data_IF_791058550259
#
_entry.id   IF_791058550259
#
_cell.length_a   1.000
_cell.length_b   1.000
_cell.length_c   1.000
_cell.angle_alpha   90.00
_cell.angle_beta   90.00
_cell.angle_gamma   90.00
#
_symmetry.space_group_name_H-M   'P 1'
#
loop_
_entity.id
_entity.type
_entity.pdbx_description
1 polymer ?
#
# COMPACT_ATOMS: atom_id res chain seq x y z
N UNK A 1 -2.81 13.89 90.11
CA UNK A 1 -2.05 13.92 88.67
C UNK A 1 -2.38 13.78 87.54
N UNK A 2 -2.65 14.80 86.40
CA UNK A 2 -2.19 14.73 85.24
C UNK A 2 -2.46 13.76 84.18
N UNK A 3 -2.73 13.55 83.47
CA UNK A 3 -3.49 15.16 82.34
C UNK A 3 -4.59 13.94 81.35
N UNK A 4 -5.78 14.28 80.84
CA UNK A 4 -6.83 13.74 80.09
C UNK A 4 -6.86 14.84 79.42
N UNK A 5 -6.73 14.90 77.66
CA UNK A 5 -6.91 15.89 76.73
C UNK A 5 -6.93 15.24 75.51
N UNK A 6 -8.31 14.69 74.58
CA UNK A 6 -8.64 14.87 73.66
C UNK A 6 -7.66 14.81 72.36
N UNK A 7 -8.53 14.28 71.45
CA UNK A 7 -9.44 14.60 70.57
C UNK A 7 -9.26 13.19 69.46
N UNK A 8 -10.38 12.96 68.77
CA UNK A 8 -11.11 13.58 67.89
C UNK A 8 -10.43 13.18 66.35
N UNK A 9 -10.69 12.22 65.54
CA UNK A 9 -11.28 12.34 64.20
C UNK A 9 -10.92 13.10 62.94
N UNK A 10 -9.84 12.36 62.37
CA UNK A 10 -10.29 12.74 60.87
C UNK A 10 -9.67 11.39 60.18
N UNK A 11 -10.49 10.56 59.70
CA UNK A 11 -10.99 10.45 58.06
C UNK A 11 -9.68 10.94 57.00
N UNK A 12 -9.01 9.76 56.29
CA UNK A 12 -8.73 9.75 54.87
C UNK A 12 -9.29 8.33 54.56
N UNK A 13 -10.67 8.90 53.72
CA UNK A 13 -11.53 8.14 52.98
C UNK A 13 -10.46 7.66 51.50
N UNK A 14 -9.79 6.55 52.08
CA UNK A 14 -9.42 5.38 50.71
C UNK A 14 -10.70 4.85 49.86
N UNK A 15 -11.35 5.78 49.18
CA UNK A 15 -11.99 5.56 48.54
C UNK A 15 -11.24 3.79 47.35
N UNK A 16 -11.47 2.50 48.12
CA UNK A 16 -10.76 1.09 47.33
C UNK A 16 -12.32 0.62 46.89
N UNK A 17 -12.38 1.39 45.46
CA UNK A 17 -13.35 1.20 44.36
C UNK A 17 -13.38 -0.59 44.15
N UNK A 18 -14.06 -1.54 44.78
CA UNK A 18 -14.51 -2.74 44.64
C UNK A 18 -14.67 -3.35 43.38
N UNK A 19 -13.33 -3.01 42.54
CA UNK A 19 -13.31 -3.59 40.81
C UNK A 19 -12.23 -4.25 40.58
N UNK A 20 -11.89 -5.13 40.96
CA UNK A 20 -10.46 -6.02 40.64
C UNK A 20 -10.51 -7.63 41.15
N UNK A 21 -11.59 -8.33 40.50
CA UNK A 21 -11.52 -9.80 41.16
C UNK A 21 -12.38 -10.65 40.06
N UNK A 22 -11.79 -10.62 38.96
CA UNK A 22 -12.47 -11.94 38.18
C UNK A 22 -11.72 -12.53 37.16
N UNK A 23 -10.54 -12.36 37.42
CA UNK A 23 -9.48 -12.60 36.37
C UNK A 23 -8.84 -13.63 37.40
N UNK A 24 -8.54 -14.99 37.92
CA UNK A 24 -7.26 -15.72 38.14
C UNK A 24 -6.60 -16.34 36.76
N UNK A 25 -5.09 -16.73 37.71
CA UNK A 25 -4.09 -17.22 36.74
C UNK A 25 -4.19 -18.51 36.38
N UNK A 26 -4.94 -19.01 35.55
CA UNK A 26 -4.38 -20.45 34.78
C UNK A 26 -3.43 -20.74 34.68
N UNK A 27 -2.30 -20.69 33.86
CA UNK A 27 -0.88 -21.41 34.14
C UNK A 27 0.01 -20.29 34.33
N UNK A 28 1.25 -20.29 34.26
CA UNK A 28 2.76 -19.37 34.74
C UNK A 28 2.14 -17.86 33.34
N UNK A 29 1.52 -18.34 31.90
CA UNK A 29 1.25 -17.35 31.08
C UNK A 29 -0.17 -16.81 30.61
N UNK A 30 -1.34 -17.98 31.24
CA UNK A 30 -2.43 -17.50 30.64
C UNK A 30 -3.31 -17.23 31.68
N UNK A 31 -4.39 -16.51 31.38
CA UNK A 31 -5.61 -16.06 32.48
C UNK A 31 -7.07 -17.23 32.13
N UNK A 32 -7.49 -16.99 33.41
CA UNK A 32 -8.93 -17.79 33.62
C UNK A 32 -9.94 -16.74 33.43
N UNK A 33 -10.88 -16.60 32.90
CA UNK A 33 -12.33 -15.99 32.95
C UNK A 33 -13.00 -17.01 33.84
N UNK A 34 -13.59 -16.11 34.95
CA UNK A 34 -14.35 -17.28 35.76
C UNK A 34 -16.14 -16.68 35.32
N UNK A 35 -16.15 -15.32 35.05
CA UNK A 35 -17.71 -15.94 34.77
C UNK A 35 -17.38 -14.69 33.06
N UNK A 36 -18.32 -15.41 32.15
CA UNK A 36 -18.44 -14.87 30.58
C UNK A 36 -19.07 -13.60 30.52
N UNK A 37 -19.87 -13.07 31.66
CA UNK A 37 -20.18 -11.45 32.02
C UNK A 37 -19.39 -10.55 31.83
N UNK A 38 -18.06 -10.89 32.29
CA UNK A 38 -16.87 -9.68 32.45
C UNK A 38 -16.15 -10.19 31.45
N UNK A 39 -16.45 -9.81 30.51
CA UNK A 39 -15.55 -9.94 29.43
C UNK A 39 -15.29 -8.27 28.79
N UNK A 40 -13.97 -8.15 29.08
CA UNK A 40 -13.89 -6.27 28.96
C UNK A 40 -14.17 -5.95 27.97
N UNK A 41 -14.25 -4.71 27.20
CA UNK A 41 -14.97 -3.87 26.08
C UNK A 41 -13.44 -3.92 25.13
N UNK A 42 -13.72 -4.51 23.76
CA UNK A 42 -12.35 -4.05 23.31
C UNK A 42 -13.17 -4.23 21.70
N UNK A 43 -12.06 -3.65 20.74
CA UNK A 43 -12.47 -3.54 19.58
C UNK A 43 -11.03 -4.44 18.87
N UNK A 44 -11.93 -4.51 17.74
CA UNK A 44 -10.87 -5.87 16.69
C UNK A 44 -9.43 -5.06 16.31
N UNK A 45 -9.54 -3.85 15.95
CA UNK A 45 -8.26 -2.83 15.39
C UNK A 45 -7.20 -2.76 16.66
N UNK A 46 -7.49 -3.05 18.17
CA UNK A 46 -6.53 -3.17 19.02
C UNK A 46 -5.93 -4.34 18.86
N UNK A 47 -6.08 -5.32 17.90
CA UNK A 47 -5.46 -6.57 17.58
C UNK A 47 -4.47 -6.24 16.27
N UNK A 48 -4.68 -5.31 15.58
CA UNK A 48 -4.17 -5.08 14.05
C UNK A 48 -2.71 -5.25 14.00
N UNK A 49 -1.92 -5.32 15.18
CA UNK A 49 -0.59 -5.42 15.18
C UNK A 49 -0.62 -7.70 14.95
N UNK A 50 -1.45 -8.56 14.68
CA UNK A 50 -1.45 -9.50 14.92
C UNK A 50 -1.43 -10.15 13.29
N UNK A 51 -1.53 -9.01 12.60
CA UNK A 51 -1.86 -9.36 11.42
C UNK A 51 -0.93 -9.75 10.51
N UNK A 52 -0.26 -10.21 9.53
CA UNK A 52 0.77 -11.02 8.51
C UNK A 52 0.84 -12.22 8.84
N UNK A 53 1.86 -13.02 8.65
CA UNK A 53 2.21 -14.18 7.92
C UNK A 53 3.24 -14.54 9.25
N UNK A 54 3.18 -15.53 10.14
CA UNK A 54 3.59 -16.16 11.02
C UNK A 54 4.04 -17.81 10.99
N UNK A 55 5.91 -17.80 11.70
CA UNK A 55 6.55 -19.12 11.05
C UNK A 55 7.33 -19.42 12.34
N UNK A 56 6.99 -20.76 12.83
CA UNK A 56 7.49 -21.41 14.33
C UNK A 56 7.59 -22.70 14.43
N UNK A 57 8.23 -23.27 14.96
CA UNK A 57 8.19 -24.82 15.39
C UNK A 57 7.24 -25.26 16.76
N UNK A 58 6.69 -26.13 17.24
CA UNK A 58 6.11 -26.56 17.97
C UNK A 58 5.08 -28.06 17.45
N UNK A 59 4.52 -28.64 18.67
CA UNK A 59 4.26 -29.58 18.45
C UNK A 59 4.84 -30.99 17.55
N UNK A 60 6.13 -31.19 17.66
CA UNK A 60 7.23 -32.04 16.36
C UNK A 60 7.09 -31.48 15.21
N UNK A 61 6.76 -30.30 14.72
CA UNK A 61 7.00 -29.96 13.22
C UNK A 61 6.82 -28.42 13.11
N UNK A 62 7.00 -27.96 11.57
CA UNK A 62 6.61 -26.74 11.67
C UNK A 62 5.59 -26.00 11.63
N UNK A 63 5.37 -24.87 12.29
CA UNK A 63 3.85 -24.07 12.04
C UNK A 63 4.03 -22.84 11.33
N UNK A 64 2.93 -23.06 10.37
CA UNK A 64 2.82 -21.97 9.65
C UNK A 64 1.36 -21.07 9.86
N UNK A 65 1.14 -19.88 10.57
CA UNK A 65 -0.13 -19.33 10.88
C UNK A 65 -0.27 -17.79 10.09
N UNK A 66 -1.28 -17.66 9.88
CA UNK A 66 -1.62 -16.42 8.74
C UNK A 66 -2.59 -15.40 9.10
N UNK A 67 -3.11 -14.12 9.48
CA UNK A 67 -3.21 -13.17 9.82
C UNK A 67 -3.97 -11.74 8.44
N UNK A 68 -5.14 -12.28 8.67
CA UNK A 68 -5.64 -10.69 7.69
C UNK A 68 -5.71 -9.66 8.43
N UNK A 69 -5.44 -8.48 8.19
CA UNK A 69 -5.66 -7.33 8.77
C UNK A 69 -7.31 -6.81 8.85
N UNK A 70 -7.45 -6.46 10.56
CA UNK A 70 -8.87 -5.89 10.98
C UNK A 70 -9.67 -5.48 9.53
N UNK A 71 -11.19 -6.34 8.98
CA UNK A 71 -12.16 -5.45 8.34
C UNK A 71 -13.15 -5.84 8.38
N UNK A 72 -14.17 -5.29 8.51
CA UNK A 72 -15.51 -5.77 9.11
C UNK A 72 -15.74 -5.56 10.28
N UNK A 73 -15.27 -5.51 11.22
CA UNK A 73 -15.19 -5.71 12.80
C UNK A 73 -14.37 -7.09 13.06
N UNK A 74 -13.84 -8.35 12.37
CA UNK A 74 -13.24 -9.08 12.66
C UNK A 74 -11.59 -9.19 11.80
N UNK A 75 -10.94 -10.16 12.09
CA UNK A 75 -9.87 -10.82 11.49
C UNK A 75 -10.48 -12.45 11.53
N UNK A 76 -9.47 -12.97 10.71
CA UNK A 76 -9.54 -14.50 10.04
C UNK A 76 -7.89 -14.88 10.11
N UNK A 77 -7.69 -16.24 10.48
CA UNK A 77 -6.54 -16.59 9.70
C UNK A 77 -6.71 -18.08 9.60
N UNK A 78 -5.82 -18.33 8.98
CA UNK A 78 -5.27 -19.83 8.62
C UNK A 78 -4.01 -20.69 9.58
N UNK A 79 -4.25 -21.63 9.91
CA UNK A 79 -2.54 -21.96 10.23
C UNK A 79 -2.28 -23.43 9.48
N UNK A 80 -1.50 -23.95 9.52
CA UNK A 80 -0.86 -25.24 9.22
C UNK A 80 -0.16 -26.12 10.03
N UNK A 81 -0.28 -27.06 10.42
CA UNK A 81 1.15 -28.01 11.19
C UNK A 81 1.93 -28.76 9.52
N UNK A 82 3.14 -28.77 9.71
CA UNK A 82 3.93 -29.56 9.22
C UNK A 82 5.04 -30.50 9.71
N UNK A 83 4.59 -31.46 9.89
CA UNK A 83 5.22 -32.99 10.33
C UNK A 83 5.80 -33.52 9.35
N UNK A 84 7.18 -34.11 9.48
CA UNK A 84 8.36 -34.87 8.09
C UNK A 84 7.67 -34.39 7.06
N UNK A 85 7.66 -33.10 6.74
CA UNK A 85 7.55 -32.72 5.19
C UNK A 85 6.09 -33.23 4.81
N UNK A 86 5.41 -33.34 5.63
CA UNK A 86 3.67 -33.29 5.20
C UNK A 86 2.71 -32.67 6.12
N UNK A 87 1.56 -32.58 5.86
CA UNK A 87 0.47 -31.74 6.90
C UNK A 87 -0.14 -32.74 7.72
N UNK A 88 0.80 -32.22 8.84
CA UNK A 88 -0.05 -32.64 9.83
C UNK A 88 -1.84 -32.62 10.35
N UNK A 89 -1.81 -31.22 10.40
CA UNK A 89 -3.67 -30.63 10.14
C UNK A 89 -3.16 -29.25 10.34
N UNK A 90 -4.56 -28.42 10.15
CA UNK A 90 -4.82 -27.31 9.39
C UNK A 90 -5.82 -26.62 10.77
N UNK A 91 -6.07 -25.06 10.73
CA UNK A 91 -6.81 -24.58 11.44
C UNK A 91 -7.62 -23.90 11.07
N UNK A 92 -8.94 -23.08 10.74
CA UNK A 92 -9.62 -21.89 10.86
C UNK A 92 -9.74 -20.90 11.76
N UNK A 93 -9.04 -20.09 11.76
CA UNK A 93 -9.21 -19.02 12.98
C UNK A 93 -10.19 -17.80 12.75
N UNK A 94 -11.02 -17.43 13.77
CA UNK A 94 -11.73 -16.25 13.54
C UNK A 94 -11.48 -15.56 15.23
N UNK A 95 -11.68 -13.96 15.02
CA UNK A 95 -11.78 -13.11 15.96
C UNK A 95 -12.60 -12.36 15.81
N UNK A 96 -13.66 -12.53 16.18
CA UNK A 96 -15.17 -11.81 16.26
C UNK A 96 -15.68 -11.07 17.59
N UNK A 97 -16.41 -10.37 17.00
CA UNK A 97 -17.45 -9.21 18.06
C UNK A 97 -18.06 -10.13 18.51
N UNK A 98 -18.07 -10.27 20.08
CA UNK A 98 -19.37 -10.59 20.78
C UNK A 98 -19.76 -9.58 21.73
N UNK A 99 -21.31 -9.52 21.58
CA UNK A 99 -22.00 -8.21 22.64
C UNK A 99 -20.73 -6.70 21.96
N UNK A 100 -20.14 -6.33 23.40
CA UNK A 100 -19.02 -5.22 23.25
C UNK A 100 -17.59 -5.26 23.46
N UNK A 101 -17.52 -6.98 23.49
CA UNK A 101 -16.02 -7.77 23.43
C UNK A 101 -15.26 -8.44 22.03
N UNK A 102 -14.52 -9.12 22.70
CA UNK A 102 -13.92 -10.23 21.42
C UNK A 102 -14.11 -11.45 21.81
N UNK A 103 -14.32 -12.42 20.46
CA UNK A 103 -13.81 -13.82 21.40
C UNK A 103 -13.37 -14.64 19.80
N UNK A 104 -12.19 -15.44 20.37
CA UNK A 104 -11.32 -16.37 19.13
C UNK A 104 -12.15 -17.15 19.30
N UNK A 105 -12.13 -17.80 17.76
CA UNK A 105 -12.66 -19.19 17.52
C UNK A 105 -11.48 -20.13 16.63
N UNK A 106 -11.70 -21.53 17.34
CA UNK A 106 -10.81 -22.48 15.89
C UNK A 106 -11.55 -23.70 15.47
N UNK A 107 -11.47 -24.07 14.18
CA UNK A 107 -11.68 -25.22 13.98
C UNK A 107 -10.86 -25.73 13.66
N UNK A 108 -10.35 -27.22 13.59
CA UNK A 108 -9.49 -27.82 13.43
C UNK A 108 -9.88 -28.65 12.35
N UNK A 109 -8.79 -29.03 11.57
CA UNK A 109 -9.36 -30.35 9.99
C UNK A 109 -7.93 -31.01 9.95
N UNK A 110 -8.38 -31.97 9.20
CA UNK A 110 -7.22 -33.29 8.71
C UNK A 110 -6.66 -32.59 7.72
N UNK A 111 -5.73 -33.68 7.10
CA UNK A 111 -5.10 -33.02 5.45
C UNK A 111 -6.22 -33.20 4.29
N UNK A 112 -7.23 -33.71 5.03
CA UNK A 112 -7.98 -34.28 3.70
C UNK A 112 -9.18 -33.09 3.69
N UNK A 113 -9.29 -32.24 4.85
CA UNK A 113 -10.60 -30.63 5.50
C UNK A 113 -11.55 -31.70 6.03
N UNK A 114 -11.94 -33.22 6.68
CA UNK A 114 -12.44 -33.50 7.31
C UNK A 114 -12.35 -33.09 9.01
N UNK A 115 -13.39 -32.25 9.55
CA UNK A 115 -12.87 -31.55 10.37
C UNK A 115 -13.13 -32.41 11.59
N UNK A 116 -12.47 -31.96 13.11
CA UNK A 116 -12.41 -32.16 13.87
C UNK A 116 -13.74 -32.19 14.85
N UNK A 117 -14.24 -31.02 15.17
CA UNK A 117 -15.50 -30.38 15.77
C UNK A 117 -17.07 -30.73 14.77
N UNK A 118 -17.36 -31.42 15.63
CA UNK A 118 -18.95 -31.78 14.03
C UNK A 118 -19.30 -31.07 13.84
N UNK A 119 -19.87 -31.03 12.79
CA UNK A 119 -20.78 -29.84 12.25
C UNK A 119 -20.72 -28.28 11.96
N UNK A 120 -21.67 -27.80 13.22
CA UNK A 120 -21.21 -26.39 13.44
C UNK A 120 -20.93 -26.06 14.41
N UNK A 121 -20.16 -26.94 15.14
CA UNK A 121 -18.92 -26.80 16.43
C UNK A 121 -17.77 -26.17 16.34
N UNK A 122 -17.33 -25.49 17.36
CA UNK A 122 -16.01 -24.86 17.23
C UNK A 122 -15.28 -24.50 18.61
N UNK A 123 -14.46 -24.43 18.65
CA UNK A 123 -13.63 -24.21 20.06
C UNK A 123 -13.76 -22.86 20.42
N UNK A 124 -13.93 -22.25 21.21
CA UNK A 124 -14.42 -20.50 21.66
C UNK A 124 -13.56 -20.38 23.00
N UNK A 125 -12.53 -18.97 22.71
CA UNK A 125 -11.49 -18.49 23.94
C UNK A 125 -12.35 -16.78 24.03
N UNK A 126 -13.45 -16.94 25.30
CA UNK A 126 -13.50 -15.74 25.33
C UNK A 126 -12.31 -14.65 25.84
N UNK A 127 -12.45 -13.74 25.49
CA UNK A 127 -11.07 -12.13 25.71
C UNK A 127 -10.98 -12.00 27.58
N UNK A 128 -10.61 -12.67 27.92
CA UNK A 128 -9.98 -11.75 29.45
C UNK A 128 -9.44 -10.33 29.40
N UNK A 129 -8.50 -10.34 28.54
CA UNK A 129 -7.40 -8.51 28.64
C UNK A 129 -7.10 -8.43 27.44
N UNK A 130 -6.82 -7.36 26.91
CA UNK A 130 -6.60 -6.77 26.25
C UNK A 130 -5.62 -6.07 26.47
N UNK A 131 -3.92 -5.88 26.31
CA UNK A 131 -3.22 -4.51 26.47
C UNK A 131 -2.61 -4.29 24.70
N UNK A 132 -1.80 -2.74 24.61
CA UNK A 132 -1.52 -2.52 23.39
C UNK A 132 -0.62 -4.15 22.57
N UNK A 133 0.16 -4.78 23.02
CA UNK A 133 0.96 -5.57 22.60
C UNK A 133 0.39 -7.21 22.94
N UNK A 134 -0.24 -7.04 23.62
CA UNK A 134 -0.57 -8.75 24.02
C UNK A 134 -2.15 -9.09 24.26
N UNK A 135 -2.57 -10.23 23.94
CA UNK A 135 -4.22 -10.14 23.63
C UNK A 135 -4.21 -11.59 24.60
N UNK A 136 -5.04 -11.37 25.88
CA UNK A 136 -5.30 -12.70 26.77
C UNK A 136 -6.91 -13.24 26.45
N UNK A 137 -6.47 -14.29 25.44
CA UNK A 137 -8.11 -15.11 26.07
C UNK A 137 -8.55 -16.37 27.02
N UNK A 138 -9.40 -16.67 27.24
CA UNK A 138 -9.52 -17.80 28.31
C UNK A 138 -8.50 -19.06 28.13
N UNK A 139 -7.11 -19.19 28.75
CA UNK A 139 -6.26 -20.33 28.46
C UNK A 139 -5.61 -20.26 27.55
N UNK A 140 -5.63 -18.87 26.32
CA UNK A 140 -4.82 -18.71 25.69
C UNK A 140 -4.34 -17.49 25.44
N UNK A 141 -2.98 -17.21 25.54
CA UNK A 141 -2.24 -15.74 25.65
C UNK A 141 -1.41 -15.46 24.25
N UNK A 142 -1.59 -14.55 23.46
CA UNK A 142 -0.15 -14.31 22.13
C UNK A 142 0.13 -12.42 22.73
N UNK A 143 1.43 -12.75 22.61
CA UNK A 143 2.10 -11.66 22.89
C UNK A 143 3.22 -10.95 22.07
N UNK A 144 3.20 -9.79 21.49
CA UNK A 144 3.94 -9.83 20.62
C UNK A 144 5.81 -8.74 21.22
N UNK A 145 6.24 -9.23 20.72
CA UNK A 145 7.78 -8.50 21.25
C UNK A 145 8.34 -8.29 20.19
N UNK A 146 8.73 -7.26 19.24
CA UNK A 146 9.63 -7.07 18.69
C UNK A 146 8.76 -7.79 16.98
N UNK A 147 9.78 -8.61 16.34
CA UNK A 147 9.05 -9.40 15.20
C UNK A 147 8.45 -10.88 15.30
N UNK A 148 8.68 -11.50 16.88
CA UNK A 148 7.76 -12.38 17.24
C UNK A 148 6.81 -12.81 18.37
N UNK A 149 5.77 -13.29 17.76
CA UNK A 149 4.51 -13.34 18.45
C UNK A 149 4.77 -14.63 19.46
N UNK A 150 4.88 -14.74 20.80
CA UNK A 150 4.45 -15.48 21.76
C UNK A 150 3.09 -15.78 22.03
N UNK A 151 3.04 -17.56 21.84
CA UNK A 151 1.49 -17.60 21.76
C UNK A 151 1.88 -18.67 23.13
N UNK A 152 0.48 -18.64 24.63
CA UNK A 152 0.69 -19.61 25.14
C UNK A 152 -0.52 -20.62 25.53
N UNK A 153 -1.01 -22.03 25.45
CA UNK A 153 -1.95 -22.31 25.58
C UNK A 153 -2.13 -23.14 26.50
N UNK A 154 -3.30 -23.23 27.68
CA UNK A 154 -3.73 -24.19 28.78
C UNK A 154 -4.26 -25.27 28.12
N UNK A 155 -3.60 -26.33 27.95
CA UNK A 155 -4.33 -27.67 27.89
C UNK A 155 -4.34 -28.37 29.20
N UNK A 156 -6.12 -29.04 29.04
CA UNK A 156 -6.61 -29.79 29.97
C UNK A 156 -6.38 -30.91 29.82
N UNK A 157 -5.34 -31.22 31.16
CA UNK A 157 -5.44 -33.09 31.64
C UNK A 157 -6.23 -33.44 32.02
N UNK A 158 -5.95 -35.04 31.84
CA UNK A 158 -7.47 -36.13 31.82
C UNK A 158 -7.88 -35.41 33.64
N UNK A 159 -6.41 -35.49 34.29
CA UNK A 159 -6.68 -35.38 35.73
C UNK A 159 -7.46 -34.30 36.30
N UNK A 160 -7.64 -32.94 35.36
CA UNK A 160 -8.08 -31.90 35.40
C UNK A 160 -7.12 -30.59 36.02
N UNK A 161 -5.93 -30.88 35.45
CA UNK A 161 -4.66 -29.97 35.90
C UNK A 161 -4.46 -29.32 34.08
N UNK A 162 -4.01 -28.28 34.47
CA UNK A 162 -3.65 -27.49 32.91
C UNK A 162 -2.05 -28.06 32.90
N UNK A 163 -1.64 -28.43 31.31
CA UNK A 163 -0.10 -28.09 31.02
C UNK A 163 -0.30 -27.07 29.93
N UNK A 164 0.95 -26.11 29.92
CA UNK A 164 0.97 -24.58 29.18
C UNK A 164 1.94 -25.39 27.71
N UNK A 165 1.10 -25.18 27.10
CA UNK A 165 2.35 -25.23 25.62
C UNK A 165 2.85 -23.73 24.78
N UNK A 166 3.74 -23.60 25.63
CA UNK A 166 4.41 -22.27 24.84
C UNK A 166 5.07 -22.49 23.26
N UNK A 167 4.23 -21.67 21.98
CA UNK A 167 4.73 -21.35 20.86
C UNK A 167 5.56 -19.88 20.50
N UNK A 168 6.59 -19.95 19.56
CA UNK A 168 7.35 -19.16 19.81
C UNK A 168 7.25 -18.76 18.25
N UNK A 169 6.63 -17.67 17.58
CA UNK A 169 6.55 -17.22 16.05
C UNK A 169 7.38 -16.10 16.12
N UNK A 170 7.73 -16.77 14.77
CA UNK A 170 8.27 -15.16 13.85
C UNK A 170 8.18 -14.95 12.74
N UNK A 171 7.34 -13.51 12.74
CA UNK A 171 6.84 -12.56 11.49
C UNK A 171 7.29 -12.83 10.18
N UNK A 172 7.13 -13.35 9.41
CA UNK A 172 7.51 -13.85 7.95
C UNK A 172 7.73 -12.55 7.22
N UNK A 173 8.27 -11.55 7.86
CA UNK A 173 8.67 -10.53 6.96
C UNK A 173 10.37 -10.28 7.30
N UNK A 174 10.88 -10.86 6.45
CA UNK A 174 12.74 -10.95 6.50
C UNK A 174 13.40 -11.49 7.94
N UNK A 175 13.45 -12.57 7.86
CA UNK A 175 14.37 -13.00 8.13
C UNK A 175 15.13 -14.25 7.51
N UNK A 176 15.88 -14.37 6.51
CA UNK A 176 16.79 -15.83 5.71
C UNK A 176 17.16 -16.05 7.50
N UNK A 177 16.93 -17.78 7.27
CA UNK A 177 18.47 -18.50 7.64
C UNK A 177 19.82 -17.94 8.05
N UNK A 178 20.42 -18.44 9.06
CA UNK A 178 21.90 -17.91 8.51
C UNK A 178 22.41 -18.47 7.31
N UNK A 179 21.84 -19.18 6.85
CA UNK A 179 22.45 -20.35 5.57
C UNK A 179 22.01 -19.12 3.85
N UNK A 180 20.52 -18.53 4.99
CA UNK A 180 19.96 -17.78 3.77
C UNK A 180 20.21 -16.76 3.66
N UNK A 181 20.81 -16.41 4.53
CA UNK A 181 21.18 -14.91 4.83
C UNK A 181 22.28 -14.97 4.44
N UNK A 182 23.35 -15.85 4.24
CA UNK A 182 25.34 -15.89 3.52
C UNK A 182 24.41 -16.01 1.68
N UNK A 183 23.66 -16.66 1.52
CA UNK A 183 23.73 -16.45 0.04
C UNK A 183 22.57 -15.56 -0.40
N UNK A 184 21.27 -15.00 0.22
CA UNK A 184 20.59 -13.43 -0.05
C UNK A 184 21.56 -12.46 0.66
N UNK A 185 22.55 -12.24 1.18
CA UNK A 185 23.63 -11.26 0.82
C UNK A 185 23.93 -11.03 -0.43
N UNK A 186 24.42 -12.74 -0.77
CA UNK A 186 25.23 -12.35 -2.27
C UNK A 186 24.12 -11.84 -3.47
N UNK A 187 23.04 -11.77 -3.10
CA UNK A 187 21.95 -11.08 -4.03
C UNK A 187 21.18 -9.39 -3.45
N UNK A 188 21.86 -9.51 -2.16
CA UNK A 188 21.44 -8.31 -1.51
C UNK A 188 21.89 -6.66 -2.39
N UNK A 189 21.17 -6.07 -3.03
CA UNK A 189 21.58 -4.83 -3.74
C UNK A 189 22.38 -4.18 -2.88
N UNK A 190 23.75 -3.65 -2.88
CA UNK A 190 24.62 -2.76 -1.95
C UNK A 190 24.78 -1.37 -2.29
N UNK A 191 23.47 -0.94 -3.43
CA UNK A 191 23.84 0.05 -3.95
C UNK A 191 23.06 1.27 -3.11
N UNK A 192 23.63 2.22 -2.80
CA UNK A 192 22.74 3.52 -2.64
C UNK A 192 21.15 3.94 -3.09
N UNK A 193 20.05 3.92 -2.83
CA UNK A 193 18.76 4.03 -3.61
C UNK A 193 18.98 5.54 -3.71
N UNK A 194 18.49 5.74 -5.40
CA UNK A 194 18.35 7.02 -6.03
C UNK A 194 16.84 7.66 -5.51
N UNK A 195 17.19 8.87 -4.65
CA UNK A 195 15.60 9.12 -4.25
C UNK A 195 14.80 10.07 -5.57
N UNK A 196 13.63 9.72 -6.19
CA UNK A 196 12.67 9.38 -6.88
C UNK A 196 11.63 10.09 -7.06
N UNK A 197 11.08 11.14 -7.62
CA UNK A 197 10.20 12.12 -7.73
C UNK A 197 9.49 11.59 -8.31
N UNK A 198 7.81 11.54 -8.82
CA UNK A 198 7.07 11.44 -9.83
C UNK A 198 6.05 12.20 -9.68
N UNK A 199 6.15 13.10 -10.87
CA UNK A 199 5.17 14.33 -11.27
C UNK A 199 3.57 13.58 -12.38
N UNK A 200 2.97 13.16 -11.86
CA UNK A 200 1.81 13.01 -12.72
C UNK A 200 0.92 14.32 -13.54
N UNK A 201 1.25 14.48 -15.12
CA UNK A 201 0.56 16.36 -14.44
C UNK A 201 -0.72 15.34 -16.08
N UNK A 202 -1.29 16.54 -16.70
CA UNK A 202 -2.09 16.40 -17.36
C UNK A 202 -1.63 17.05 -18.77
N UNK A 203 -1.94 17.15 -20.16
CA UNK A 203 -1.08 17.53 -21.02
C UNK A 203 -1.58 19.19 -21.44
N UNK A 204 -0.78 20.20 -20.63
CA UNK A 204 -1.29 21.12 -20.85
C UNK A 204 -1.26 22.06 -22.50
N UNK A 205 -0.69 21.82 -23.28
CA UNK A 205 -0.80 22.05 -24.63
C UNK A 205 -2.24 21.74 -24.93
N UNK A 206 -2.97 20.74 -24.71
CA UNK A 206 -4.42 20.68 -25.00
C UNK A 206 -4.97 21.07 -26.24
N UNK A 207 -4.08 20.36 -27.43
CA UNK A 207 -4.20 20.66 -28.46
C UNK A 207 -5.94 20.85 -29.40
N UNK A 208 -6.64 19.64 -28.70
CA UNK A 208 -7.98 19.05 -29.41
C UNK A 208 -8.47 18.15 -29.73
N UNK A 209 -6.95 17.41 -29.93
CA UNK A 209 -6.68 16.28 -30.81
C UNK A 209 -7.48 15.01 -30.47
N UNK A 210 -7.08 14.78 -28.75
CA UNK A 210 -7.49 13.60 -28.18
C UNK A 210 -9.05 13.34 -27.89
N UNK A 211 -9.55 12.18 -27.93
CA UNK A 211 -11.01 11.74 -27.69
C UNK A 211 -11.65 12.45 -26.38
N UNK A 212 -10.85 13.46 -25.55
CA UNK A 212 -11.69 13.62 -24.41
C UNK A 212 -10.15 15.17 -24.49
N UNK A 213 -10.82 16.01 -24.31
CA UNK A 213 -10.28 17.74 -24.32
C UNK A 213 -10.78 18.18 -23.31
N UNK A 214 -9.51 18.88 -22.10
CA UNK A 214 -9.56 19.37 -21.51
C UNK A 214 -10.43 21.07 -21.40
N UNK A 215 -11.31 21.93 -21.21
CA UNK A 215 -11.87 22.53 -21.16
C UNK A 215 -11.22 23.59 -20.17
N UNK A 216 -9.94 24.20 -20.83
CA UNK A 216 -9.16 25.16 -19.73
C UNK A 216 -8.89 26.31 -19.93
N UNK A 217 -8.26 27.40 -19.57
CA UNK A 217 -8.15 28.51 -19.53
C UNK A 217 -6.49 28.41 -20.28
N UNK A 218 -5.95 29.42 -21.35
CA UNK A 218 -4.59 29.01 -21.39
C UNK A 218 -3.61 29.47 -20.45
N UNK A 219 -2.80 27.98 -20.33
CA UNK A 219 -1.50 28.06 -19.37
C UNK A 219 -0.52 29.16 -19.31
N UNK A 220 -0.35 29.93 -20.77
CA UNK A 220 0.10 31.22 -21.15
C UNK A 220 -0.36 32.48 -20.19
N UNK A 221 -1.98 32.25 -19.83
CA UNK A 221 -2.15 33.61 -19.40
C UNK A 221 -1.26 33.91 -17.62
N UNK A 222 -1.01 35.48 -17.47
CA UNK A 222 -0.29 35.81 -16.00
C UNK A 222 -1.24 35.34 -14.92
N UNK A 223 -1.95 34.85 -14.76
CA UNK A 223 -2.56 34.06 -13.69
C UNK A 223 -1.64 32.44 -13.34
N UNK A 224 -2.17 31.89 -14.26
CA UNK A 224 -1.89 30.45 -14.87
C UNK A 224 -0.02 30.47 -14.86
N UNK A 225 0.82 31.46 -15.09
CA UNK A 225 2.26 31.77 -15.24
C UNK A 225 2.67 31.98 -14.01
N UNK A 226 1.97 32.61 -13.46
CA UNK A 226 2.22 32.63 -11.98
C UNK A 226 2.16 31.40 -10.98
N UNK A 227 0.64 30.49 -11.20
CA UNK A 227 1.06 29.27 -10.61
C UNK A 227 1.81 28.45 -10.46
N UNK A 228 2.54 28.28 -12.07
CA UNK A 228 2.95 27.32 -12.49
C UNK A 228 4.38 27.81 -11.69
N UNK A 229 5.13 29.26 -11.93
CA UNK A 229 6.19 29.73 -11.09
C UNK A 229 6.20 29.30 -9.51
N UNK A 230 4.73 29.53 -8.79
CA UNK A 230 4.88 28.70 -7.40
C UNK A 230 4.96 27.53 -7.29
N UNK A 231 4.51 26.24 -8.25
CA UNK A 231 4.79 25.32 -8.35
C UNK A 231 6.05 24.92 -8.39
N UNK A 232 7.07 25.23 -9.69
CA UNK A 232 8.37 25.28 -10.00
C UNK A 232 9.31 25.00 -8.80
N UNK A 233 8.87 26.41 -8.02
CA UNK A 233 9.49 26.78 -6.95
C UNK A 233 9.47 25.85 -5.65
N UNK A 234 8.55 25.26 -5.51
CA UNK A 234 8.26 24.10 -4.47
C UNK A 234 9.36 23.56 -4.41
N UNK A 235 8.98 22.69 -6.27
CA UNK A 235 9.67 21.18 -6.56
C UNK A 235 11.53 21.84 -6.26
N UNK A 236 11.44 23.05 -6.47
CA UNK A 236 13.09 23.05 -6.49
C UNK A 236 13.67 22.63 -4.55
N UNK A 237 12.69 22.89 -3.75
CA UNK A 237 12.92 22.25 -2.40
C UNK A 237 13.75 20.82 -2.43
N UNK A 238 13.04 20.16 -3.06
CA UNK A 238 13.26 18.12 -3.26
C UNK A 238 15.08 18.73 -4.19
N UNK A 239 15.64 19.65 -4.63
CA UNK A 239 16.33 19.82 -5.48
C UNK A 239 16.93 18.68 -6.05
N UNK A 240 15.97 18.74 -7.37
CA UNK A 240 16.70 17.77 -8.78
C UNK A 240 17.58 17.52 -9.30
N UNK A 241 18.48 16.52 -8.96
CA UNK A 241 19.72 16.94 -10.15
C UNK A 241 19.63 16.81 -11.54
N UNK A 242 19.01 16.20 -11.60
CA UNK A 242 18.67 15.60 -12.90
C UNK A 242 16.63 15.53 -13.03
N UNK A 243 16.31 16.30 -14.41
CA UNK A 243 14.81 16.39 -14.57
C UNK A 243 14.60 15.93 -16.24
N UNK A 244 13.68 14.44 -16.05
CA UNK A 244 13.19 13.94 -16.98
C UNK A 244 11.87 14.38 -17.54
N UNK A 245 11.68 14.32 -19.09
CA UNK A 245 10.42 14.44 -19.36
C UNK A 245 9.95 13.78 -20.48
N UNK A 246 8.66 13.41 -20.53
CA UNK A 246 7.92 13.13 -21.44
C UNK A 246 8.19 13.95 -22.91
N UNK A 247 9.10 13.28 -23.36
CA UNK A 247 9.74 13.29 -24.92
C UNK A 247 10.29 12.73 -25.41
N UNK A 248 10.31 11.72 -26.29
CA UNK A 248 11.53 10.88 -27.00
C UNK A 248 12.64 10.81 -26.70
N UNK A 249 12.84 9.73 -26.25
CA UNK A 249 14.42 8.96 -25.69
C UNK A 249 15.14 9.45 -27.09
N UNK A 250 16.76 10.37 -26.67
CA UNK A 250 17.45 10.77 -27.97
C UNK A 250 16.79 12.06 -28.68
N UNK A 251 15.52 12.82 -28.21
CA UNK A 251 15.28 13.51 -29.00
C UNK A 251 16.18 15.00 -28.79
N UNK A 252 17.18 15.12 -29.69
CA UNK A 252 17.84 16.42 -29.68
C UNK A 252 17.21 17.31 -30.41
N UNK A 253 15.81 17.56 -30.56
CA UNK A 253 15.10 18.70 -30.81
C UNK A 253 14.47 19.17 -29.21
N UNK A 254 13.91 18.43 -28.29
CA UNK A 254 13.71 18.95 -27.27
C UNK A 254 14.81 19.60 -26.25
N UNK A 255 16.34 18.88 -26.35
CA UNK A 255 17.15 19.60 -25.98
C UNK A 255 18.05 20.61 -26.76
N UNK A 256 17.65 20.97 -27.95
CA UNK A 256 17.70 22.27 -28.44
C UNK A 256 17.33 23.35 -27.98
N UNK A 257 15.27 22.89 -27.87
CA UNK A 257 14.40 24.09 -27.59
C UNK A 257 14.76 24.33 -26.06
N UNK A 258 15.13 23.12 -25.05
CA UNK A 258 15.73 23.88 -23.75
C UNK A 258 17.24 24.74 -23.77
N UNK A 259 18.38 24.36 -24.79
CA UNK A 259 19.02 25.45 -24.99
C UNK A 259 18.67 26.87 -25.22
N UNK A 260 18.23 26.68 -26.86
CA UNK A 260 17.58 28.17 -26.98
C UNK A 260 16.81 29.01 -25.49
N UNK A 261 15.89 28.19 -25.02
CA UNK A 261 15.10 29.04 -23.83
C UNK A 261 16.44 29.38 -22.61
N UNK A 262 17.26 28.87 -22.41
CA UNK A 262 18.57 29.12 -21.46
C UNK A 262 19.08 30.28 -21.87
N UNK A 263 19.42 30.73 -23.58
CA UNK A 263 19.67 31.74 -24.12
C UNK A 263 18.93 33.03 -23.93
N UNK A 264 17.95 32.62 -23.75
CA UNK A 264 16.86 33.45 -24.06
C UNK A 264 16.37 33.83 -25.40
N UNK A 265 16.68 32.98 -26.09
CA UNK A 265 16.43 32.77 -27.72
C UNK A 265 14.70 32.16 -28.02
N UNK A 266 13.95 31.84 -26.93
CA UNK A 266 12.90 31.11 -26.97
C UNK A 266 11.78 31.36 -26.10
N UNK A 267 10.63 31.42 -26.10
CA UNK A 267 9.74 31.70 -24.98
C UNK A 267 9.08 30.61 -25.29
N UNK A 268 8.88 29.92 -23.52
CA UNK A 268 7.85 28.74 -23.29
C UNK A 268 6.77 28.75 -23.95
N UNK A 269 6.43 27.19 -24.41
CA UNK A 269 5.18 27.13 -25.08
C UNK A 269 4.40 26.24 -24.40
N UNK A 270 3.20 25.65 -24.60
CA UNK A 270 1.93 25.10 -23.40
C UNK A 270 1.97 24.06 -22.64
N UNK A 271 3.40 23.22 -23.04
CA UNK A 271 3.60 22.19 -22.68
C UNK A 271 4.33 21.70 -21.52
N UNK A 272 3.64 21.07 -20.42
CA UNK A 272 4.34 20.44 -19.24
C UNK A 272 6.10 20.32 -19.06
N UNK A 273 6.18 20.22 -20.19
CA UNK A 273 7.74 19.68 -20.20
C UNK A 273 8.59 20.82 -20.43
N UNK A 274 7.75 21.94 -20.89
CA UNK A 274 8.66 23.52 -21.00
C UNK A 274 8.03 24.16 -20.01
N UNK A 275 6.83 24.24 -19.47
CA UNK A 275 6.30 24.96 -18.57
C UNK A 275 6.61 24.22 -16.73
N UNK A 276 6.89 23.06 -16.74
CA UNK A 276 7.63 23.05 -15.62
C UNK A 276 8.52 22.47 -15.71
N UNK A 277 9.18 21.25 -16.75
CA UNK A 277 10.75 20.92 -16.38
C UNK A 277 11.83 22.19 -17.14
N UNK A 278 11.53 22.67 -18.21
CA UNK A 278 12.24 23.50 -18.29
C UNK A 278 12.40 24.93 -17.94
N UNK A 279 11.50 24.94 -16.56
CA UNK A 279 11.54 26.13 -15.79
C UNK A 279 12.50 25.74 -14.68
N UNK A 280 11.88 24.59 -14.35
CA UNK A 280 12.94 24.00 -12.89
C UNK A 280 14.10 23.81 -13.31
N UNK A 281 14.54 23.24 -14.60
CA UNK A 281 15.88 22.86 -14.78
C UNK A 281 17.12 24.13 -15.01
N UNK A 282 16.16 25.15 -16.01
CA UNK A 282 16.81 26.73 -15.68
C UNK A 282 17.08 27.08 -14.31
N UNK A 283 16.14 27.32 -13.65
CA UNK A 283 15.82 28.02 -12.29
C UNK A 283 17.27 27.59 -11.16
N UNK A 284 17.24 25.65 -11.48
CA UNK A 284 18.68 25.41 -10.62
C UNK A 284 19.56 24.97 -11.51
N UNK A 285 19.81 25.69 -12.62
CA UNK A 285 21.23 25.72 -13.40
C UNK A 285 21.70 24.67 -13.96
N UNK A 286 20.37 23.84 -14.67
CA UNK A 286 20.89 22.49 -15.03
C UNK A 286 21.62 22.91 -16.20
N UNK A 287 22.15 22.01 -17.00
CA UNK A 287 22.86 22.12 -18.38
C UNK A 287 21.64 21.71 -19.28
N UNK A 288 20.84 20.70 -18.81
CA UNK A 288 20.20 19.73 -19.76
C UNK A 288 18.97 19.59 -19.37
N UNK A 289 18.29 19.13 -20.06
CA UNK A 289 16.50 17.98 -19.78
C UNK A 289 17.22 16.95 -20.21
N UNK A 290 16.12 15.51 -19.77
CA UNK A 290 16.26 14.11 -19.81
C UNK A 290 14.94 14.16 -21.02
N UNK A 291 15.18 13.20 -22.05
CA UNK A 291 13.99 13.01 -22.80
C UNK A 291 14.02 11.74 -22.15
N UNK A 292 12.80 10.82 -22.04
CA UNK A 292 12.83 9.49 -21.83
C UNK A 292 11.87 8.48 -22.57
N UNK A 293 10.31 9.39 -22.94
CA UNK A 293 9.51 9.09 -23.65
C UNK A 293 10.23 7.63 -24.73
N UNK A 294 9.36 6.89 -25.25
CA UNK A 294 9.33 5.77 -26.44
C UNK A 294 7.83 5.38 -26.81
N UNK A 295 8.00 5.72 -28.30
CA UNK A 295 6.67 5.66 -29.16
C UNK A 295 6.47 4.30 -29.07
N UNK A 296 5.64 3.70 -29.02
CA UNK A 296 4.93 2.06 -29.20
C UNK A 296 3.03 2.07 -29.53
N UNK A 297 2.58 1.96 -30.21
CA UNK A 297 1.77 1.36 -30.38
C UNK A 297 1.01 0.42 -29.02
N UNK A 298 0.08 0.66 -29.08
CA UNK A 298 -0.42 -0.41 -27.80
C UNK A 298 -1.87 -0.59 -27.62
N UNK A 299 -2.64 -0.47 -29.35
CA UNK A 299 -3.86 -0.78 -29.61
C UNK A 299 -3.55 -1.54 -30.62
N UNK A 300 -3.69 -3.09 -30.52
CA UNK A 300 -3.64 -4.08 -31.21
C UNK A 300 -5.16 -4.15 -32.27
N UNK A 301 -4.93 -4.39 -33.54
CA UNK A 301 -6.07 -4.49 -34.03
C UNK A 301 -7.20 -5.42 -34.24
N UNK A 302 -6.68 -6.45 -33.08
CA UNK A 302 -7.27 -7.70 -32.65
C UNK A 302 -8.66 -7.28 -31.40
N UNK A 303 -8.03 -6.24 -30.97
CA UNK A 303 -8.96 -5.33 -30.39
C UNK A 303 -10.03 -5.39 -30.66
N UNK A 304 -10.34 -4.34 -31.90
CA UNK A 304 -11.85 -4.19 -32.51
C UNK A 304 -12.34 -5.00 -32.88
N UNK A 305 -11.94 -6.31 -33.46
CA UNK A 305 -11.85 -7.70 -33.70
C UNK A 305 -13.35 -8.23 -32.78
N UNK A 306 -12.65 -8.35 -31.18
CA UNK A 306 -12.76 -9.19 -30.12
C UNK A 306 -14.25 -8.00 -29.94
N UNK A 307 -14.11 -6.47 -29.70
CA UNK A 307 -15.17 -6.17 -29.42
C UNK A 307 -16.53 -6.11 -30.09
N UNK A 308 -16.24 -6.14 -32.03
CA UNK A 308 -17.40 -6.49 -32.83
C UNK A 308 -17.79 -7.95 -32.67
N UNK A 309 -17.10 -8.73 -32.21
CA UNK A 309 -17.59 -10.22 -32.37
C UNK A 309 -18.61 -10.87 -31.61
N UNK A 310 -18.52 -9.59 -29.96
CA UNK A 310 -19.46 -9.98 -29.17
C UNK A 310 -19.32 -8.37 -28.40
N UNK A 311 -20.31 -7.68 -29.26
CA UNK A 311 -20.82 -6.52 -28.87
C UNK A 311 -21.81 -6.30 -27.79
N UNK A 312 -22.59 -7.80 -27.17
CA UNK A 312 -23.35 -7.19 -25.81
C UNK A 312 -22.82 -7.50 -24.61
N UNK A 313 -21.43 -8.33 -24.43
CA UNK A 313 -20.32 -8.72 -23.66
C UNK A 313 -19.57 -7.50 -23.49
N UNK A 314 -18.62 -6.99 -24.85
CA UNK A 314 -17.87 -6.24 -24.47
C UNK A 314 -17.92 -4.28 -24.62
N UNK A 315 -19.16 -4.31 -25.33
CA UNK A 315 -19.92 -2.65 -25.56
C UNK A 315 -19.93 -2.09 -24.05
N UNK A 316 -20.99 -2.57 -23.32
CA UNK A 316 -20.99 -1.89 -21.83
C UNK A 316 -19.43 -1.38 -21.42
N UNK A 317 -18.56 -2.23 -21.16
CA UNK A 317 -17.11 -1.77 -20.59
C UNK A 317 -16.38 -0.53 -21.54
N UNK A 318 -17.16 -0.92 -23.20
CA UNK A 318 -15.88 0.88 -24.10
C UNK A 318 -16.68 1.45 -23.43
N UNK A 319 -18.42 2.00 -23.29
CA UNK A 319 -19.29 3.03 -22.67
C UNK A 319 -18.80 3.27 -21.58
N UNK A 320 -18.38 2.39 -20.45
CA UNK A 320 -17.53 2.84 -19.20
C UNK A 320 -16.54 3.23 -19.31
N UNK A 321 -15.89 3.23 -20.12
CA UNK A 321 -14.64 3.97 -20.54
C UNK A 321 -14.81 4.97 -20.97
N UNK A 322 -15.73 5.72 -21.96
CA UNK A 322 -16.46 6.62 -22.13
C UNK A 322 -16.96 7.78 -21.32
N UNK A 323 -17.65 6.83 -20.28
CA UNK A 323 -18.42 7.67 -19.70
C UNK A 323 -17.24 7.89 -18.46
N UNK A 324 -16.41 7.39 -17.76
CA UNK A 324 -15.49 7.61 -17.08
C UNK A 324 -14.37 8.62 -17.62
N UNK A 325 -13.65 8.49 -18.92
CA UNK A 325 -12.84 9.73 -18.92
C UNK A 325 -13.54 11.16 -19.40
N UNK A 326 -14.93 10.93 -19.97
CA UNK A 326 -15.93 12.26 -19.36
C UNK A 326 -16.26 12.82 -18.29
N UNK A 327 -16.04 12.06 -16.99
CA UNK A 327 -16.32 12.37 -16.01
C UNK A 327 -14.68 12.99 -15.58
N UNK A 328 -13.39 12.13 -15.47
CA UNK A 328 -12.64 12.63 -15.04
C UNK A 328 -12.04 13.95 -15.74
N UNK A 329 -12.50 14.36 -17.06
CA UNK A 329 -12.12 15.44 -17.90
C UNK A 329 -12.53 16.77 -17.29
N UNK A 330 -14.07 15.88 -16.75
CA UNK A 330 -14.94 17.28 -16.39
C UNK A 330 -14.64 17.49 -14.73
N UNK A 331 -14.62 16.59 -13.99
CA UNK A 331 -13.48 16.69 -12.72
C UNK A 331 -12.54 17.69 -12.75
N UNK A 332 -11.37 17.21 -13.94
CA UNK A 332 -10.48 17.72 -13.73
C UNK A 332 -10.50 19.26 -13.89
N UNK A 333 -11.30 19.68 -15.56
CA UNK A 333 -11.61 21.30 -15.54
C UNK A 333 -12.69 21.62 -14.42
N UNK A 334 -13.16 21.27 -13.35
CA UNK A 334 -13.90 21.86 -12.44
C UNK A 334 -12.69 22.30 -11.13
N UNK A 335 -11.57 21.45 -11.18
CA UNK A 335 -10.02 21.42 -10.33
C UNK A 335 -9.66 22.93 -10.50
N UNK A 336 -9.26 23.18 -12.17
CA UNK A 336 -8.98 24.53 -12.43
C UNK A 336 -9.50 25.61 -12.56
N UNK A 337 -10.45 25.39 -12.63
CA UNK A 337 -12.20 26.36 -11.91
C UNK A 337 -11.82 26.55 -10.68
N UNK A 338 -11.53 25.96 -9.94
CA UNK A 338 -12.22 26.04 -8.79
C UNK A 338 -10.99 26.46 -7.86
N UNK A 339 -9.46 25.85 -8.56
CA UNK A 339 -8.19 26.37 -7.99
C UNK A 339 -7.36 26.69 -8.68
N UNK A 340 -5.81 26.16 -8.15
CA UNK A 340 -5.03 26.55 -8.99
C UNK A 340 -4.18 25.13 -9.80
N UNK A 341 -3.02 25.84 -10.85
CA UNK A 341 -2.36 24.45 -11.16
C UNK A 341 -1.94 23.69 -10.10
N UNK A 342 -1.53 24.09 -8.86
CA UNK A 342 -1.27 23.29 -7.88
C UNK A 342 -1.97 22.34 -6.99
N UNK A 343 -3.50 23.17 -6.93
CA UNK A 343 -4.32 22.49 -6.35
C UNK A 343 -4.60 20.53 -7.67
N UNK A 344 -4.42 21.03 -8.97
CA UNK A 344 -4.96 20.43 -9.68
C UNK A 344 -3.75 18.65 -10.38
N UNK A 345 -2.35 19.57 -9.95
CA UNK A 345 -1.69 18.70 -10.07
C UNK A 345 -1.69 17.71 -8.46
N UNK A 346 -1.82 18.45 -7.61
CA UNK A 346 -2.15 17.60 -6.09
C UNK A 346 -2.92 16.66 -6.13
N UNK A 347 -4.22 17.31 -6.44
CA UNK A 347 -5.40 16.27 -6.94
C UNK A 347 -4.88 14.78 -7.48
N UNK A 348 -4.70 15.02 -8.54
CA UNK A 348 -4.09 14.20 -9.86
C UNK A 348 -2.78 12.81 -9.36
N UNK A 349 -2.14 13.53 -8.61
CA UNK A 349 -1.13 12.52 -7.90
C UNK A 349 -1.46 12.15 -6.44
N UNK A 350 -2.58 12.43 -5.96
CA UNK A 350 -2.76 11.62 -4.84
C UNK A 350 -3.26 10.18 -5.43
N UNK A 351 -2.77 9.11 -4.02
CA UNK A 351 -2.89 7.71 -4.38
C UNK A 351 -4.06 7.05 -5.36
N UNK A 352 -5.19 7.66 -4.71
CA UNK A 352 -6.47 6.99 -4.83
C UNK A 352 -7.07 7.41 -6.30
N UNK A 353 -6.53 8.61 -7.13
CA UNK A 353 -6.53 9.28 -8.37
C UNK A 353 -5.50 8.40 -9.15
N UNK A 354 -4.13 8.14 -8.99
CA UNK A 354 -3.16 7.64 -9.38
C UNK A 354 -4.26 6.24 -9.38
N UNK A 355 -4.19 5.18 -8.43
CA UNK A 355 -5.02 3.80 -8.45
C UNK A 355 -6.07 3.91 -9.60
N UNK A 356 -6.82 4.82 -9.52
CA UNK A 356 -7.78 4.99 -10.66
C UNK A 356 -7.58 5.26 -12.45
N UNK A 357 -6.76 6.19 -12.12
CA UNK A 357 -6.30 6.21 -14.06
C UNK A 357 -5.70 4.84 -14.20
N UNK A 358 -4.52 3.58 -13.36
CA UNK A 358 -3.90 2.47 -13.81
C UNK A 358 -5.21 1.74 -13.66
N UNK A 359 -6.20 1.17 -12.74
CA UNK A 359 -7.30 0.45 -12.96
C UNK A 359 -7.84 0.45 -13.91
N UNK A 360 -8.49 1.86 -14.81
CA UNK A 360 -9.07 1.91 -16.27
C UNK A 360 -8.56 0.52 -17.25
N UNK A 361 -7.38 0.71 -17.42
CA UNK A 361 -6.18 -0.21 -18.14
C UNK A 361 -6.98 -1.81 -18.26
N UNK A 362 -7.00 -2.13 -16.28
CA UNK A 362 -7.23 -3.15 -16.51
C UNK A 362 -8.66 -4.26 -16.21
N UNK A 363 -9.36 -2.84 -15.61
CA UNK A 363 -10.73 -2.90 -15.44
C UNK A 363 -11.71 -3.15 -16.99
N UNK A 364 -11.19 -2.26 -17.67
CA UNK A 364 -11.66 -2.16 -19.07
C UNK A 364 -10.98 -3.37 -20.42
N UNK A 365 -9.91 -3.41 -20.37
CA UNK A 365 -8.87 -3.87 -21.24
C UNK A 365 -8.99 -5.58 -21.24
N UNK A 366 -8.07 -5.81 -20.13
CA UNK A 366 -8.38 -6.91 -19.41
C UNK A 366 -8.87 -7.91 -19.99
N UNK A 367 -10.45 -8.03 -19.19
CA UNK A 367 -11.78 -8.89 -19.75
C UNK A 367 -12.12 -8.61 -21.13
N UNK A 368 -11.44 -8.22 -21.99
CA UNK A 368 -12.20 -7.92 -23.51
C UNK A 368 -11.04 -9.24 -23.60
N UNK A 369 -11.46 -10.57 -24.20
CA UNK A 369 -11.27 -11.64 -24.84
C UNK A 369 -12.63 -12.47 -25.16
N UNK A 370 -11.97 -13.12 -26.52
CA UNK A 370 -13.25 -13.82 -27.39
C UNK A 370 -12.38 -15.18 -27.62
N UNK A 371 -12.89 -16.08 -27.00
CA UNK A 371 -12.10 -17.36 -27.60
C UNK A 371 -10.40 -17.52 -27.18
N UNK A 372 -9.80 -17.62 -27.98
CA UNK A 372 -8.16 -17.80 -28.22
C UNK A 372 -7.77 -16.30 -28.63
N UNK A 373 -8.26 -15.06 -28.45
CA UNK A 373 -8.34 -13.57 -28.99
C UNK A 373 -8.07 -13.13 -27.62
N UNK A 374 -6.82 -12.61 -27.38
CA UNK A 374 -6.51 -12.20 -25.98
C UNK A 374 -6.07 -10.88 -26.36
N UNK A 375 -6.52 -10.23 -26.73
CA UNK A 375 -6.33 -8.60 -27.51
C UNK A 375 -6.02 -7.56 -26.21
N UNK A 376 -7.32 -7.84 -25.44
CA UNK A 376 -7.09 -6.98 -24.55
C UNK A 376 -6.33 -6.81 -23.75
N UNK A 377 -5.61 -8.26 -23.39
CA UNK A 377 -4.31 -9.11 -22.25
C UNK A 377 -3.08 -8.35 -23.16
N UNK A 378 -3.09 -8.34 -24.64
CA UNK A 378 -2.32 -7.59 -25.14
C UNK A 378 -1.61 -6.18 -25.30
N UNK A 379 -3.00 -5.77 -25.57
CA UNK A 379 -2.88 -4.10 -25.03
C UNK A 379 -2.48 -3.46 -24.04
N UNK A 380 -2.98 -4.58 -22.68
CA UNK A 380 -2.28 -4.21 -21.52
C UNK A 380 -0.88 -4.82 -21.44
N UNK A 381 -0.22 -5.91 -21.87
CA UNK A 381 0.80 -6.11 -21.70
C UNK A 381 1.71 -5.00 -22.79
N UNK A 382 1.18 -4.59 -23.97
CA UNK A 382 2.11 -3.72 -24.67
C UNK A 382 1.97 -2.32 -23.89
N UNK A 383 1.02 -2.05 -23.39
CA UNK A 383 1.04 -0.71 -22.21
C UNK A 383 2.10 -1.07 -20.84
N UNK A 384 2.27 -2.16 -20.08
CA UNK A 384 3.18 -2.42 -19.10
C UNK A 384 4.70 -3.00 -20.21
N UNK A 385 5.01 -3.15 -21.26
CA UNK A 385 6.13 -2.60 -22.56
C UNK A 385 6.32 -1.18 -22.35
N UNK A 386 5.33 -0.84 -23.09
CA UNK A 386 6.02 0.97 -22.97
C UNK A 386 6.33 1.15 -21.66
N UNK A 387 6.26 1.13 -20.66
CA UNK A 387 6.21 1.68 -19.63
C UNK A 387 7.65 1.46 -18.70
N UNK A 388 8.13 -0.12 -18.94
CA UNK A 388 8.95 -0.76 -18.57
C UNK A 388 10.26 0.19 -19.55
N UNK A 389 9.84 0.44 -20.66
CA UNK A 389 10.82 0.61 -21.69
C UNK A 389 11.15 1.84 -21.10
N UNK A 390 10.14 3.30 -20.95
CA UNK A 390 10.41 4.51 -20.28
C UNK A 390 11.52 4.29 -19.12
N UNK A 391 11.16 3.49 -18.19
CA UNK A 391 11.97 3.69 -16.97
C UNK A 391 13.54 2.95 -17.69
N UNK A 392 13.29 2.08 -18.42
CA UNK A 392 14.77 1.42 -18.77
C UNK A 392 15.09 3.01 -19.28
N UNK A 393 14.79 4.08 -19.62
CA UNK A 393 15.54 5.03 -20.42
C UNK A 393 15.75 6.06 -19.23
N UNK A 394 15.11 5.69 -18.33
CA UNK A 394 15.44 6.52 -17.46
C UNK A 394 16.90 6.07 -16.73
N UNK A 395 17.21 5.05 -16.68
CA UNK A 395 18.54 4.18 -16.58
C UNK A 395 19.76 4.43 -17.31
N UNK A 396 19.30 5.44 -18.55
CA UNK A 396 20.17 5.83 -19.54
C UNK A 396 20.34 7.02 -19.30
N UNK A 397 20.22 7.98 -18.76
CA UNK A 397 20.50 9.12 -18.55
C UNK A 397 22.12 9.40 -17.58
N UNK A 398 22.53 8.58 -17.16
CA UNK A 398 23.80 8.52 -16.68
C UNK A 398 23.37 8.99 -15.16
N UNK A 399 22.77 8.34 -14.42
CA UNK A 399 22.25 8.23 -12.96
C UNK A 399 23.67 7.73 -12.17
N UNK A 400 23.50 8.40 -11.00
CA UNK A 400 25.17 8.26 -10.01
C UNK A 400 23.99 8.18 -8.40
N UNK A 401 24.82 7.36 -7.59
CA UNK A 401 23.93 7.35 -5.89
C UNK A 401 23.85 9.23 -5.67
N UNK A 402 24.38 10.08 -6.28
CA UNK A 402 24.27 10.93 -5.21
C UNK A 402 23.10 12.01 -5.89
N UNK A 403 22.16 11.51 -7.30
CA UNK A 403 21.29 11.82 -7.86
C UNK A 403 20.14 12.23 -7.51
N UNK A 404 19.32 13.33 -7.22
CA UNK A 404 17.85 13.01 -6.90
C UNK A 404 17.17 13.34 -8.19
N UNK A 405 16.23 12.61 -8.87
CA UNK A 405 15.61 12.56 -9.89
C UNK A 405 14.23 12.91 -9.68
N UNK A 406 13.82 14.33 -10.68
CA UNK A 406 12.11 14.28 -10.78
C UNK A 406 12.01 13.73 -12.40
N UNK A 407 10.74 12.90 -12.38
CA UNK A 407 10.07 12.90 -13.89
C UNK A 407 8.75 13.66 -13.75
N UNK A 408 8.70 14.39 -14.58
CA UNK A 408 7.29 14.82 -15.40
C UNK A 408 7.06 14.13 -16.57
N UNK A 409 5.36 13.90 -15.82
CA UNK A 409 5.30 12.61 -17.02
C UNK A 409 3.90 12.90 -17.04
N UNK A 410 2.84 12.38 -17.98
CA UNK A 410 1.49 12.01 -18.14
C UNK A 410 1.30 11.08 -16.91
N UNK A 411 -0.37 11.80 -16.52
CA UNK A 411 -0.13 10.77 -14.65
C UNK A 411 -1.12 9.28 -15.09
N UNK A 412 -1.42 8.89 -16.06
CA UNK A 412 -1.59 7.65 -16.70
C UNK A 412 -0.18 6.60 -16.60
N UNK A 413 1.00 7.21 -16.67
CA UNK A 413 2.24 5.99 -16.57
C UNK A 413 2.51 6.34 -14.95
N UNK A 414 2.23 7.34 -13.86
CA UNK A 414 2.90 7.21 -12.77
C UNK A 414 2.55 5.99 -11.88
N UNK A 415 1.29 5.71 -12.11
CA UNK A 415 1.44 4.12 -11.05
C UNK A 415 1.72 2.96 -11.35
N UNK A 416 2.66 2.85 -12.90
CA UNK A 416 3.40 1.41 -13.14
C UNK A 416 4.57 2.60 -12.86
N UNK A 417 4.92 2.98 -12.92
CA UNK A 417 6.45 3.87 -12.88
C UNK A 417 7.35 4.00 -11.47
N UNK A 418 5.78 3.65 -10.11
CA UNK A 418 5.99 3.96 -8.27
C UNK A 418 6.14 2.41 -8.61
N UNK A 419 5.35 1.10 -8.90
CA UNK A 419 5.25 0.02 -8.86
C UNK A 419 7.23 -0.58 -9.51
N UNK A 420 7.50 -0.09 -10.45
CA UNK A 420 8.61 -0.62 -11.26
C UNK A 420 9.74 0.00 -10.17
N UNK A 421 9.87 1.02 -9.99
CA UNK A 421 10.84 1.48 -9.24
C UNK A 421 10.98 1.33 -7.51
N UNK A 422 9.54 0.89 -6.82
CA UNK A 422 9.37 0.27 -5.37
C UNK A 422 9.62 -1.02 -5.75
N UNK A 423 9.70 -2.06 -6.50
CA UNK A 423 9.96 -3.43 -6.57
C UNK A 423 11.40 -3.64 -6.96
N UNK A 424 11.85 -2.31 -7.81
CA UNK A 424 13.61 -2.25 -8.31
C UNK A 424 14.05 -1.88 -6.83
N UNK A 425 15.52 -2.06 -6.88
CA UNK A 425 16.36 -2.37 -5.60
C UNK A 425 17.34 -0.47 -6.06
N UNK A 426 16.97 0.47 -7.35
CA UNK A 426 17.60 1.49 -8.16
C UNK A 426 17.18 2.62 -7.03
N UNK A 427 15.78 2.44 -6.85
CA UNK A 427 15.42 3.84 -6.46
C UNK A 427 14.62 4.03 -4.67
N UNK A 428 14.46 5.03 -4.16
CA UNK A 428 13.65 5.16 -3.36
C UNK A 428 12.07 6.41 -3.75
N UNK A 429 11.52 5.82 -4.18
CA UNK A 429 10.43 6.83 -4.27
C UNK A 429 9.38 7.53 -3.37
N UNK A 430 9.82 9.21 -3.99
CA UNK A 430 9.41 10.39 -2.48
C UNK A 430 8.36 10.61 -3.22
N UNK A 431 7.26 10.75 -2.14
CA UNK A 431 5.74 11.33 -2.56
C UNK A 431 5.85 13.06 -3.31
N UNK A 432 5.59 12.94 -4.75
CA UNK A 432 5.20 14.28 -4.79
C UNK A 432 4.53 15.40 -4.18
N UNK A 433 3.25 14.63 -3.47
CA UNK A 433 2.61 15.61 -2.61
C UNK A 433 3.17 16.93 -2.01
N UNK A 434 4.25 16.24 -1.16
CA UNK A 434 4.38 17.88 0.17
C UNK A 434 5.18 18.97 -0.59
N UNK A 435 5.72 18.91 -2.19
CA UNK A 435 6.14 20.21 -3.17
C UNK A 435 4.63 20.38 -3.68
N UNK A 436 3.29 20.32 -3.95
CA UNK A 436 2.67 20.64 -4.68
C UNK A 436 1.61 21.87 -3.78
N UNK A 437 1.45 21.70 -2.34
CA UNK A 437 0.77 22.45 -1.63
C UNK A 437 1.84 23.62 -0.09
#
# INVERSE_FOLDING_TARGET
>A
MKRLIRLCSILFLLVLSPALFAQSQLTEHTLKLDDPANMPKASIEGLAWLAGRWLGEGFGGALEETWNPPLGGTMMATFRLVTEGQPGFYEICLIVPEGNSLVYKVKHFNPDLTGWEEKDDYVTFPLVKLEPNAAYFNGLTMKLEGNTCQLYLAMKQEDGSYEEAGLVYHRASATATPESQDVLSQFQWAGKKIPLVLLGSYHMSNPGADQFNLESDDVLTPKRQAEIEAVVKRLAAFKPTKIAVEAPYGDSATIARYQEYLAGKRELRRSEEEQIGFRLAKMLGHKTIYPIDVRMDIWPPALEQAIAANPAEHGPRMAEMDQLGKAAITQMGQWLKEGTIADMLYEMNRPEFLDLAYQLYLRIFLPTVEGDNYAGADLVAAWYQRNLRIMSNLHQIGLTPEDRVLVVYGQGHVPLFERIAEDSPYFEVVSVLPYLR
#
